data_IF_450682713229
#
_entry.id   IF_450682713229
#
_cell.length_a   1.000
_cell.length_b   1.000
_cell.length_c   1.000
_cell.angle_alpha   90.00
_cell.angle_beta   90.00
_cell.angle_gamma   90.00
#
_symmetry.space_group_name_H-M   'P 1'
#
loop_
_entity.id
_entity.type
_entity.pdbx_description
1 polymer ?
#
# COMPACT_ATOMS: atom_id res chain seq x y z
N UNK A 1 -7.70 22.90 1.80
CA UNK A 1 -7.09 22.11 0.81
C UNK A 1 -6.42 21.07 1.68
N UNK A 2 -6.26 19.89 0.94
CA UNK A 2 -5.23 19.17 1.71
C UNK A 2 -4.17 19.20 1.21
N UNK A 3 -2.74 19.98 1.37
CA UNK A 3 -1.66 19.78 0.89
C UNK A 3 -0.59 18.82 1.08
N UNK A 4 -0.88 17.40 -0.21
CA UNK A 4 0.16 16.41 0.11
C UNK A 4 1.49 16.99 -0.82
N UNK A 5 2.23 16.15 -0.01
CA UNK A 5 3.33 16.25 -0.03
C UNK A 5 3.95 15.31 -1.67
N UNK A 6 4.42 16.08 -2.80
CA UNK A 6 4.88 15.63 -3.70
C UNK A 6 6.60 14.41 -3.24
N UNK A 7 6.19 13.61 -3.69
CA UNK A 7 7.36 12.86 -3.76
C UNK A 7 8.33 12.84 -4.87
N UNK A 8 7.78 12.39 -5.63
CA UNK A 8 8.45 12.32 -7.47
C UNK A 8 7.45 13.22 -8.55
N UNK A 9 7.85 13.64 -9.27
CA UNK A 9 7.17 14.34 -10.24
C UNK A 9 8.06 14.14 -11.48
N UNK A 10 7.57 13.49 -13.19
CA UNK A 10 8.03 13.75 -14.09
C UNK A 10 6.40 13.56 -15.06
N UNK A 11 7.12 13.57 -16.49
CA UNK A 11 6.50 13.78 -17.22
C UNK A 11 5.08 12.40 -17.56
N UNK A 12 4.80 11.30 -16.80
CA UNK A 12 4.43 10.21 -16.83
C UNK A 12 3.57 10.01 -15.34
N UNK A 13 4.23 10.22 -14.39
CA UNK A 13 3.95 10.45 -12.82
C UNK A 13 3.60 10.98 -12.03
N UNK A 14 2.85 10.80 -11.22
CA UNK A 14 3.31 12.12 -9.94
C UNK A 14 2.52 10.93 -8.61
N UNK A 15 3.58 11.02 -7.66
CA UNK A 15 3.84 10.51 -6.39
C UNK A 15 3.68 11.13 -5.56
N UNK A 16 2.83 11.12 -4.11
CA UNK A 16 2.67 11.54 -3.38
C UNK A 16 2.68 10.80 -2.28
N UNK A 17 3.11 11.53 -0.91
CA UNK A 17 2.42 10.82 0.18
C UNK A 17 1.09 11.29 0.90
N UNK A 18 0.33 10.28 1.36
CA UNK A 18 -0.36 10.13 1.21
C UNK A 18 -0.48 9.89 3.41
N UNK A 19 -1.08 11.24 3.96
CA UNK A 19 -1.06 11.16 5.33
C UNK A 19 -2.07 10.18 6.08
N UNK A 20 -1.97 9.49 7.23
CA UNK A 20 -2.62 8.93 7.93
C UNK A 20 -4.26 9.46 8.40
N UNK A 21 -5.46 8.78 8.61
CA UNK A 21 -6.54 9.39 8.59
C UNK A 21 -7.50 10.01 7.54
N UNK A 22 -6.75 10.46 6.01
CA UNK A 22 -7.29 10.63 4.94
C UNK A 22 -7.71 10.02 4.06
N UNK A 23 -8.81 9.71 3.73
CA UNK A 23 -9.90 9.16 2.36
C UNK A 23 -8.99 9.66 1.24
N UNK A 24 -8.02 9.09 0.80
CA UNK A 24 -7.81 9.80 -0.92
C UNK A 24 -8.53 9.02 -1.66
N UNK A 25 -9.74 9.62 -2.00
CA UNK A 25 -11.00 9.89 -2.73
C UNK A 25 -11.19 10.63 -4.28
N UNK A 26 -12.15 10.05 -5.58
CA UNK A 26 -11.88 11.23 -6.36
C UNK A 26 -12.59 12.61 -5.98
N UNK A 27 -13.12 12.80 -5.44
CA UNK A 27 -13.94 13.68 -4.55
C UNK A 27 -12.75 14.74 -3.97
N UNK A 28 -11.60 14.38 -3.41
CA UNK A 28 -10.81 15.23 -2.83
C UNK A 28 -10.13 16.25 -3.96
N UNK A 29 -10.82 17.28 -4.34
CA UNK A 29 -10.59 18.08 -5.43
C UNK A 29 -8.46 18.49 -5.31
N UNK A 30 -7.72 17.80 -5.06
CA UNK A 30 -6.14 18.36 -5.72
C UNK A 30 -6.28 18.41 -6.69
N UNK A 31 -5.43 19.71 -6.90
CA UNK A 31 -5.05 20.20 -7.99
C UNK A 31 -4.33 19.21 -9.42
N UNK A 32 -3.74 18.35 -8.48
CA UNK A 32 -3.37 17.35 -9.49
C UNK A 32 -4.06 16.37 -9.84
N UNK A 33 -5.41 16.08 -9.76
CA UNK A 33 -6.53 15.23 -10.38
C UNK A 33 -8.10 16.22 -11.32
N UNK A 34 -8.05 17.30 -10.49
CA UNK A 34 -9.00 18.24 -10.89
C UNK A 34 -9.38 18.44 -12.67
N UNK A 35 -7.98 18.35 -13.13
CA UNK A 35 -7.73 18.43 -14.87
C UNK A 35 -7.59 17.35 -15.66
N UNK A 36 -7.80 16.22 -14.75
CA UNK A 36 -7.48 14.66 -15.43
C UNK A 36 -9.13 14.00 -15.65
N UNK A 37 -10.04 14.59 -16.22
CA UNK A 37 -10.81 13.89 -16.33
C UNK A 37 -10.92 12.95 -17.42
N UNK A 38 -9.78 13.13 -18.63
CA UNK A 38 -9.99 12.17 -19.50
C UNK A 38 -8.94 11.08 -19.14
N UNK A 39 -8.21 11.01 -17.68
CA UNK A 39 -7.69 9.74 -17.44
C UNK A 39 -8.55 8.71 -16.45
N UNK A 40 -8.63 7.31 -16.90
CA UNK A 40 -9.64 6.42 -16.26
C UNK A 40 -9.40 7.02 -14.71
N UNK A 41 -10.48 6.85 -14.10
CA UNK A 41 -10.03 6.73 -12.24
C UNK A 41 -9.21 8.34 -11.99
N UNK A 42 -9.59 9.21 -12.69
CA UNK A 42 -8.66 10.47 -12.78
C UNK A 42 -6.95 10.24 -12.89
N UNK A 43 -6.48 9.02 -13.32
CA UNK A 43 -5.49 8.69 -13.44
C UNK A 43 -4.50 7.86 -12.16
N UNK A 44 -5.47 8.10 -11.14
CA UNK A 44 -5.09 7.52 -9.76
C UNK A 44 -4.67 5.50 -10.41
N UNK A 45 -3.74 5.54 -9.69
CA UNK A 45 -2.99 4.12 -9.77
C UNK A 45 -3.54 3.11 -8.53
N UNK A 46 -3.70 3.69 -7.69
CA UNK A 46 -3.38 2.32 -6.22
C UNK A 46 -4.47 3.14 -5.61
N UNK A 47 -4.83 2.52 -4.19
CA UNK A 47 -5.61 3.19 -2.84
C UNK A 47 -4.71 2.82 -1.82
N UNK A 48 -5.25 3.34 -0.76
CA UNK A 48 -4.79 2.94 0.53
C UNK A 48 -5.87 3.47 1.62
N UNK A 49 -6.07 2.81 2.15
CA UNK A 49 -7.37 3.09 3.65
C UNK A 49 -6.93 4.10 4.38
N UNK A 50 -8.11 4.27 4.86
CA UNK A 50 -8.09 5.53 5.25
C UNK A 50 -7.02 6.03 6.92
N UNK A 51 -6.40 4.88 7.33
CA UNK A 51 -5.72 4.73 8.21
C UNK A 51 -4.20 4.37 7.86
N UNK A 52 -4.24 4.12 6.48
CA UNK A 52 -2.43 3.56 5.87
C UNK A 52 -1.94 4.76 5.53
N UNK A 53 -0.74 5.24 5.74
CA UNK A 53 -0.30 6.11 5.14
C UNK A 53 0.62 5.56 3.91
N UNK A 54 1.17 6.78 3.43
CA UNK A 54 2.62 6.83 2.24
C UNK A 54 2.16 6.50 1.07
N UNK A 55 2.86 6.38 0.09
CA UNK A 55 2.58 6.24 -1.46
C UNK A 55 1.17 6.47 -2.01
N UNK A 56 1.01 7.08 -2.58
CA UNK A 56 -0.48 6.99 -3.73
C UNK A 56 0.31 7.76 -5.48
N UNK A 57 0.17 6.79 -6.55
CA UNK A 57 0.48 7.26 -7.57
C UNK A 57 -0.41 7.42 -8.26
N UNK A 58 -0.12 8.82 -9.17
CA UNK A 58 -0.96 9.10 -10.12
C UNK A 58 -0.47 9.26 -11.78
N UNK A 59 -1.51 8.48 -12.83
CA UNK A 59 -0.31 8.79 -13.76
C UNK A 59 -0.83 10.18 -14.84
N UNK A 60 0.16 10.81 -15.67
CA UNK A 60 -0.25 11.70 -16.32
C UNK A 60 -1.10 11.54 -17.20
N UNK A 61 -0.74 10.72 -18.22
CA UNK A 61 -0.86 10.52 -19.50
C UNK A 61 -1.41 8.63 -19.79
N UNK A 62 -2.45 8.65 -20.16
CA UNK A 62 -3.54 7.03 -20.72
C UNK A 62 -2.08 6.11 -20.86
N UNK A 63 -0.97 6.28 -21.51
CA UNK A 63 -0.32 4.72 -22.22
C UNK A 63 0.55 4.48 -20.72
N UNK A 64 0.69 5.63 -19.99
CA UNK A 64 1.50 5.11 -18.37
C UNK A 64 0.24 4.71 -17.53
N UNK A 65 -0.89 4.89 -17.83
CA UNK A 65 -1.67 4.31 -17.11
C UNK A 65 -1.83 2.88 -17.26
N UNK A 66 -1.98 2.49 -18.54
CA UNK A 66 -2.75 1.42 -19.07
C UNK A 66 -1.20 0.10 -18.51
N UNK A 67 -0.59 0.88 -18.71
CA UNK A 67 1.10 0.62 -18.72
C UNK A 67 0.94 -0.32 -17.44
N UNK A 68 0.95 0.67 -16.94
CA UNK A 68 1.05 0.38 -15.17
C UNK A 68 0.19 -0.56 -14.49
N UNK A 69 -1.06 -0.78 -14.88
CA UNK A 69 -2.43 -1.73 -15.30
C UNK A 69 -1.70 -2.79 -15.35
N UNK A 70 -1.48 -2.81 -16.48
CA UNK A 70 -0.70 -4.36 -17.01
C UNK A 70 0.28 -4.86 -15.98
N UNK A 71 1.19 -3.91 -15.66
CA UNK A 71 2.21 -4.48 -14.35
C UNK A 71 1.68 -4.84 -12.97
N UNK A 72 0.55 -4.36 -12.49
CA UNK A 72 -0.81 -4.98 -11.80
C UNK A 72 -1.14 -6.68 -12.22
N UNK A 73 -1.98 -6.75 -13.09
CA UNK A 73 -2.01 -7.74 -13.49
C UNK A 73 -1.02 -9.04 -13.17
N UNK A 74 0.11 -8.68 -14.05
CA UNK A 74 1.30 -9.51 -13.93
C UNK A 74 1.66 -9.57 -12.84
N UNK A 75 1.84 -8.80 -11.95
CA UNK A 75 2.24 -8.61 -10.59
C UNK A 75 3.90 -8.98 -10.14
N UNK A 76 4.29 -8.02 -11.17
CA UNK A 76 5.77 -7.44 -11.33
C UNK A 76 6.18 -6.64 -10.70
N UNK A 77 5.55 -5.67 -10.27
CA UNK A 77 5.58 -4.47 -9.13
C UNK A 77 5.94 -5.29 -7.53
N UNK A 78 7.04 -4.43 -7.22
CA UNK A 78 7.00 -4.69 -5.64
C UNK A 78 7.07 -3.65 -5.17
N UNK A 79 5.62 -4.27 -3.95
CA UNK A 79 5.47 -3.20 -3.07
C UNK A 79 5.72 -3.35 -1.47
N UNK A 80 6.28 -2.91 -1.24
CA UNK A 80 6.78 -2.69 0.25
C UNK A 80 6.25 -1.85 1.65
N UNK A 81 6.06 -2.63 2.89
CA UNK A 81 5.12 -1.39 3.81
C UNK A 81 6.08 -1.76 5.03
N UNK A 82 5.60 -0.99 5.76
CA UNK A 82 6.06 -0.85 7.38
C UNK A 82 4.88 -1.17 8.23
N UNK A 83 5.28 -1.95 9.50
CA UNK A 83 4.07 -2.25 10.50
C UNK A 83 4.85 -2.96 11.39
N UNK A 84 4.17 -2.77 12.52
CA UNK A 84 4.22 -3.31 13.84
C UNK A 84 3.19 -4.82 14.43
N UNK A 85 4.17 -5.62 14.36
CA UNK A 85 3.04 -6.87 14.86
C UNK A 85 3.93 -7.63 15.96
N UNK A 86 3.28 -8.66 16.37
CA UNK A 86 3.85 -9.73 16.90
C UNK A 86 3.86 -11.00 16.15
N UNK A 87 5.02 -11.02 15.74
CA UNK A 87 5.16 -12.87 15.19
C UNK A 87 6.56 -13.61 14.95
N UNK A 88 7.05 -14.31 14.33
CA UNK A 88 7.94 -14.74 13.95
C UNK A 88 9.39 -13.81 13.03
N UNK A 89 10.26 -14.38 13.01
CA UNK A 89 11.12 -12.85 12.31
C UNK A 89 11.03 -12.76 11.35
N UNK A 90 10.49 -14.20 10.15
CA UNK A 90 10.39 -13.90 8.64
C UNK A 90 9.43 -15.11 8.74
N UNK A 91 8.66 -14.85 7.27
CA UNK A 91 7.45 -16.06 6.64
C UNK A 91 6.53 -15.24 5.93
N UNK A 92 5.24 -16.21 5.47
CA UNK A 92 4.70 -15.37 4.27
C UNK A 92 3.43 -16.29 4.89
N UNK A 93 1.94 -15.43 3.87
CA UNK A 93 0.75 -15.44 4.51
C UNK A 93 -0.10 -16.02 3.08
N UNK A 94 -0.33 -17.06 2.71
CA UNK A 94 -0.83 -17.58 1.65
C UNK A 94 -2.75 -17.95 1.87
N UNK A 95 -3.33 -16.53 2.31
CA UNK A 95 -4.64 -17.29 2.47
C UNK A 95 -5.64 -16.20 1.66
N UNK A 96 -6.07 -17.17 0.61
CA UNK A 96 -7.26 -16.13 -0.02
C UNK A 96 -8.14 -15.10 0.61
N UNK A 97 -9.15 -14.25 -0.15
CA UNK A 97 -9.59 -12.80 1.01
C UNK A 97 -11.23 -13.19 0.20
N UNK A 98 -11.95 -12.99 0.79
CA UNK A 98 -13.28 -13.05 0.07
C UNK A 98 -13.59 -11.62 0.05
N UNK A 99 -14.18 -11.89 -1.34
CA UNK A 99 -14.45 -9.89 -1.92
C UNK A 99 -16.24 -10.09 -1.21
N UNK A 100 -16.31 -9.46 -0.25
CA UNK A 100 -17.14 -8.66 0.53
C UNK A 100 -18.55 -7.78 -0.87
N UNK A 101 -18.84 -8.59 -1.59
CA UNK A 101 -20.00 -7.93 -2.40
C UNK A 101 -20.93 -8.71 -2.24
N UNK A 102 -21.90 -7.97 -1.58
CA UNK A 102 -23.89 -8.70 -1.46
C UNK A 102 -23.44 -8.73 -2.81
N UNK A 103 -24.19 -10.01 -3.37
CA UNK A 103 -25.13 -10.30 -4.60
C UNK A 103 -24.79 -11.59 -4.81
N UNK A 104 -25.52 -12.90 -4.85
CA UNK A 104 -26.29 -13.97 -4.65
C UNK A 104 -25.33 -14.95 -6.16
N UNK A 105 -23.95 -14.18 -6.09
CA UNK A 105 -22.81 -15.27 -6.65
C UNK A 105 -21.79 -15.76 -6.52
N UNK A 106 -21.80 -17.09 -6.70
CA UNK A 106 -20.91 -17.35 -5.63
C UNK A 106 -19.33 -17.13 -5.42
N UNK A 107 -19.19 -17.02 -4.09
CA UNK A 107 -18.26 -16.39 -3.96
C UNK A 107 -16.72 -16.78 -4.13
N UNK A 108 -15.82 -16.21 -5.49
CA UNK A 108 -14.65 -16.79 -6.01
C UNK A 108 -13.80 -16.12 -4.93
N UNK A 109 -12.99 -16.88 -4.00
CA UNK A 109 -12.02 -16.65 -2.82
C UNK A 109 -10.79 -16.56 -3.58
N UNK A 110 -10.31 -14.76 -3.73
CA UNK A 110 -9.02 -14.88 -4.26
C UNK A 110 -7.91 -14.84 -3.52
N UNK A 111 -7.04 -16.11 -4.46
CA UNK A 111 -5.97 -16.12 -4.01
C UNK A 111 -5.02 -14.89 -3.81
N UNK A 112 -4.32 -14.70 -2.65
CA UNK A 112 -3.79 -13.53 -1.55
C UNK A 112 -2.11 -13.56 -1.05
N UNK A 113 -1.34 -12.91 -1.54
CA UNK A 113 0.17 -13.41 -0.62
C UNK A 113 1.21 -12.28 -0.49
N UNK A 114 1.25 -12.68 1.13
CA UNK A 114 2.05 -11.41 1.70
C UNK A 114 3.23 -12.26 2.16
N UNK A 115 4.35 -11.77 2.35
CA UNK A 115 5.46 -11.55 2.81
C UNK A 115 6.06 -10.90 3.83
N UNK A 116 6.63 -11.19 4.85
CA UNK A 116 7.13 -10.27 5.78
C UNK A 116 8.65 -11.22 6.46
N UNK A 117 9.21 -10.02 6.98
CA UNK A 117 10.40 -10.09 7.48
C UNK A 117 10.62 -8.92 8.42
N UNK A 118 11.37 -9.11 9.82
CA UNK A 118 11.75 -8.15 10.72
C UNK A 118 12.98 -7.70 10.71
N UNK A 119 12.38 -6.02 11.18
CA UNK A 119 13.58 -4.56 10.88
C UNK A 119 14.15 -4.93 12.12
N UNK A 120 13.65 -4.67 13.10
CA UNK A 120 13.99 -4.76 14.25
C UNK A 120 12.94 -5.58 15.44
N UNK A 121 13.22 -5.76 16.15
CA UNK A 121 12.46 -6.41 17.69
C UNK A 121 12.48 -5.44 19.18
N UNK A 122 11.63 -5.01 18.87
CA UNK A 122 10.85 -4.44 20.48
C UNK A 122 10.31 -4.48 21.14
N UNK A 123 10.45 -4.07 22.37
CA UNK A 123 10.02 -5.00 23.54
C UNK A 123 8.60 -5.42 23.73
N UNK A 124 7.38 -4.68 23.36
CA UNK A 124 5.89 -5.20 22.96
C UNK A 124 5.41 -5.66 21.76
N UNK A 125 6.37 -5.54 20.26
CA UNK A 125 5.94 -5.60 19.25
C UNK A 125 7.32 -5.98 18.34
N UNK A 126 7.16 -6.07 17.11
CA UNK A 126 8.16 -6.51 16.32
C UNK A 126 7.99 -5.64 14.65
N UNK A 127 9.18 -4.45 14.81
CA UNK A 127 8.53 -3.73 13.39
C UNK A 127 9.21 -4.30 12.04
N UNK A 128 8.56 -4.95 11.30
CA UNK A 128 8.49 -5.31 10.20
C UNK A 128 8.86 -5.01 8.86
N UNK A 129 9.27 -4.96 7.81
CA UNK A 129 8.80 -5.24 6.33
C UNK A 129 7.86 -5.93 5.48
N UNK A 130 6.84 -5.53 4.78
CA UNK A 130 5.93 -6.28 4.25
C UNK A 130 5.66 -6.41 2.85
N UNK A 131 5.98 -7.14 2.12
CA UNK A 131 6.08 -7.62 0.88
C UNK A 131 4.40 -7.93 0.29
N UNK A 132 3.91 -7.61 -0.58
CA UNK A 132 2.44 -8.17 -1.16
C UNK A 132 2.46 -8.57 -2.59
N UNK A 133 2.58 -9.41 -3.30
CA UNK A 133 2.40 -9.97 -5.04
C UNK A 133 0.37 -9.23 -5.31
N UNK A 134 -0.21 -9.30 -4.34
CA UNK A 134 -1.42 -9.24 -4.72
C UNK A 134 -1.15 -7.49 -3.94
N UNK A 135 -3.28 -7.26 -4.13
CA UNK A 135 -3.56 -5.65 -3.07
C UNK A 135 -4.98 -5.43 -3.37
N UNK A 136 -5.17 -7.02 -2.10
CA UNK A 136 -6.75 -7.16 -1.66
C UNK A 136 -7.50 -5.88 -1.26
N UNK A 137 -8.66 -5.85 -0.41
CA UNK A 137 -8.86 -4.71 0.26
C UNK A 137 -8.63 -4.96 1.59
N UNK A 138 -7.83 -4.23 2.17
CA UNK A 138 -7.76 -5.02 3.76
C UNK A 138 -6.27 -6.10 4.25
N UNK A 139 -5.96 -6.63 2.66
CA UNK A 139 -5.16 -8.00 2.50
C UNK A 139 -4.05 -7.72 3.59
N UNK A 140 -2.53 -6.82 3.93
CA UNK A 140 -2.20 -6.62 4.89
C UNK A 140 -2.93 -6.88 6.08
N UNK A 141 -3.65 -6.51 6.89
CA UNK A 141 -4.49 -6.27 8.15
C UNK A 141 -4.89 -7.65 8.41
N UNK A 142 -5.95 -7.95 7.02
CA UNK A 142 -6.49 -9.62 7.69
C UNK A 142 -5.75 -10.60 7.65
N UNK A 143 -4.38 -10.35 6.76
CA UNK A 143 -3.44 -11.41 6.79
C UNK A 143 -2.82 -11.31 8.60
N UNK A 144 -2.29 -10.48 9.18
CA UNK A 144 -1.59 -10.32 10.42
C UNK A 144 -2.48 -10.45 11.30
N UNK A 145 -3.86 -10.19 11.16
CA UNK A 145 -5.07 -10.35 12.32
C UNK A 145 -4.66 -11.89 12.10
N UNK A 146 -4.92 -12.67 11.08
CA UNK A 146 -5.01 -13.70 11.05
C UNK A 146 -4.01 -14.99 11.64
N UNK A 147 -2.63 -13.61 11.92
CA UNK A 147 -1.52 -14.41 12.79
C UNK A 147 -1.69 -14.53 14.35
N UNK A 148 -2.12 -13.13 14.51
CA UNK A 148 -2.08 -12.10 15.91
C UNK A 148 -3.35 -13.65 16.58
N UNK A 149 -4.21 -13.34 16.20
CA UNK A 149 -5.80 -14.24 16.77
C UNK A 149 -5.23 -15.49 16.72
N UNK A 150 -4.61 -16.30 16.19
CA UNK A 150 -3.83 -17.74 16.02
C UNK A 150 -2.96 -17.38 17.49
N UNK A 151 -2.33 -16.13 17.88
CA UNK A 151 -1.79 -16.06 18.88
C UNK A 151 -2.14 -15.35 20.08
N UNK A 152 -3.69 -15.05 20.25
CA UNK A 152 -4.57 -14.94 21.37
C UNK A 152 -4.28 -13.60 21.50
N UNK A 153 -3.26 -12.57 20.82
CA UNK A 153 -3.32 -11.43 21.53
C UNK A 153 -3.89 -10.35 20.60
N UNK A 154 -4.78 -9.49 21.49
CA UNK A 154 -5.34 -8.42 21.16
C UNK A 154 -4.58 -6.61 20.50
N UNK A 155 -4.28 -6.66 19.42
CA UNK A 155 -3.38 -5.61 19.45
C UNK A 155 -4.10 -5.11 17.84
N UNK A 156 -4.74 -3.84 18.01
CA UNK A 156 -5.43 -3.13 16.97
C UNK A 156 -4.32 -2.65 15.97
N UNK A 157 -3.95 -3.25 14.80
CA UNK A 157 -2.87 -3.18 13.76
C UNK A 157 -3.38 -2.02 12.74
N UNK A 158 -3.21 -0.50 13.44
CA UNK A 158 -3.59 0.47 12.54
C UNK A 158 -2.76 0.41 11.97
N UNK A 159 -1.38 0.53 12.25
CA UNK A 159 0.07 1.09 11.52
C UNK A 159 0.38 0.81 10.33
N UNK A 160 -0.02 1.13 9.06
CA UNK A 160 0.37 0.67 8.03
C UNK A 160 1.30 1.85 7.72
N UNK A 161 2.24 1.85 6.54
CA UNK A 161 3.15 2.68 5.59
C UNK A 161 3.56 2.01 4.72
N UNK A 162 3.05 2.57 3.28
CA UNK A 162 3.45 2.13 1.95
C UNK A 162 4.80 2.51 1.81
N UNK A 163 5.38 2.17 2.22
CA UNK A 163 6.83 2.56 1.84
C UNK A 163 7.42 2.55 0.91
N UNK A 164 7.30 1.35 0.20
CA UNK A 164 8.23 1.50 -1.12
C UNK A 164 7.70 0.88 -2.23
N UNK A 165 7.98 1.45 -3.62
CA UNK A 165 7.40 0.48 -4.68
C UNK A 165 8.10 0.44 -6.19
N UNK A 166 8.81 -0.79 -6.45
CA UNK A 166 9.53 -0.82 -7.32
C UNK A 166 8.82 -1.81 -8.77
N UNK A 167 9.69 -0.70 -9.98
CA UNK A 167 8.83 -1.20 -11.32
C UNK A 167 10.02 -0.63 -12.32
N UNK A 168 9.61 -1.54 -13.61
CA UNK A 168 10.56 -1.13 -14.80
C UNK A 168 9.48 -0.67 -15.67
N UNK A 169 9.90 0.81 -16.39
CA UNK A 169 9.20 1.28 -17.33
C UNK A 169 9.91 1.22 -18.75
N UNK A 170 9.66 0.60 -19.97
CA UNK A 170 10.91 0.05 -20.81
C UNK A 170 10.49 1.22 -21.65
N UNK A 171 9.60 2.10 -21.92
CA UNK A 171 9.91 3.14 -22.95
C UNK A 171 10.71 4.12 -22.86
N UNK A 172 11.20 4.46 -21.70
CA UNK A 172 12.17 5.31 -21.14
C UNK A 172 13.18 4.40 -20.35
N UNK A 173 13.72 3.00 -20.94
CA UNK A 173 14.24 2.36 -20.31
C UNK A 173 14.60 2.51 -18.48
N UNK A 174 13.61 3.10 -17.99
CA UNK A 174 14.26 3.58 -16.57
C UNK A 174 13.28 2.42 -15.41
N UNK A 175 14.58 2.29 -14.31
CA UNK A 175 13.87 1.72 -13.06
C UNK A 175 13.06 2.53 -12.20
N UNK A 176 11.91 2.50 -11.55
CA UNK A 176 11.19 3.15 -10.86
C UNK A 176 11.65 2.81 -9.29
N UNK A 177 12.37 3.05 -8.24
CA UNK A 177 12.77 3.21 -7.15
C UNK A 177 11.77 3.91 -6.37
N UNK A 178 10.99 3.64 -6.08
CA UNK A 178 10.37 4.93 -5.49
C UNK A 178 9.81 5.14 -3.15
N UNK A 179 10.10 5.99 -3.03
CA UNK A 179 10.29 5.92 -1.10
C UNK A 179 9.39 6.65 -1.10
N UNK A 180 8.85 6.44 0.16
CA UNK A 180 8.14 7.57 0.85
C UNK A 180 8.79 7.21 2.39
N UNK A 181 9.56 8.34 3.37
CA UNK A 181 10.20 8.18 4.58
C UNK A 181 8.55 8.01 5.67
N UNK A 182 8.97 7.17 6.79
CA UNK A 182 8.26 7.09 7.58
C UNK A 182 7.71 8.39 8.40
N UNK A 183 6.65 8.72 8.77
CA UNK A 183 5.95 9.86 9.49
C UNK A 183 7.04 9.84 10.62
N UNK A 184 6.15 11.40 11.15
CA UNK A 184 7.42 11.20 12.52
C UNK A 184 6.47 10.78 13.33
N UNK A 185 5.17 10.25 13.55
CA UNK A 185 4.45 9.56 14.14
C UNK A 185 4.47 8.27 14.21
N UNK A 186 5.16 7.78 13.00
CA UNK A 186 5.30 6.05 12.48
C UNK A 186 6.39 6.02 13.28
N UNK A 187 7.19 7.10 13.49
CA UNK A 187 8.76 7.36 14.25
C UNK A 187 8.81 7.61 15.89
N UNK A 188 7.61 8.09 16.27
CA UNK A 188 7.79 7.66 17.65
C UNK A 188 6.61 6.65 18.02
N UNK A 189 6.15 5.96 17.39
CA UNK A 189 5.53 4.80 17.74
C UNK A 189 6.87 3.74 17.34
N UNK A 190 7.64 3.70 16.86
CA UNK A 190 9.01 2.64 17.19
C UNK A 190 9.90 3.05 18.60
N UNK A 191 9.68 4.49 18.80
CA UNK A 191 10.27 4.88 20.26
C UNK A 191 9.56 4.17 21.48
N UNK A 192 8.33 4.58 21.42
CA UNK A 192 7.09 3.95 22.27
C UNK A 192 7.76 2.59 22.73
N UNK A 193 7.59 1.83 21.71
CA UNK A 193 7.89 0.34 21.48
C UNK A 193 9.06 -0.32 22.18
N UNK A 194 10.29 0.68 21.97
CA UNK A 194 11.28 0.37 22.49
C UNK A 194 11.82 -0.24 23.88
#
# INVERSE_FOLDING_TARGET
MFNFKILYYDKNIIVINKPVGVIFSKLYCCDFIKNKKYLPNKGILNRLDKYTSGIILIAKNITFYFFFKKLLLLRIIKKKYKTFFLSKKKGFINLSLKKKKFVFLKIKEKKSLTYYKIIKKLKKTNFYNVCIKTGRTHQIRIHINHIIFNLKKKILLNYLHYYSIMFYYPFIKKNFNLFCKTSIEFKKNILINI
#
